data_IF_157644093959
#
_entry.id   IF_157644093959
#
_cell.length_a   1.000
_cell.length_b   1.000
_cell.length_c   1.000
_cell.angle_alpha   90.00
_cell.angle_beta   90.00
_cell.angle_gamma   90.00
#
_symmetry.space_group_name_H-M   'P 1'
#
loop_
_entity.id
_entity.type
_entity.pdbx_description
1 polymer ?
#
# COMPACT_ATOMS: atom_id res chain seq x y z
N UNK A 1 6.66 -30.50 1.14
CA UNK A 1 5.75 -29.58 2.57
C UNK A 1 4.92 -30.06 2.93
N UNK A 2 4.53 -30.71 4.22
CA UNK A 2 3.17 -30.64 4.53
C UNK A 2 2.48 -29.32 5.29
N UNK A 3 0.83 -29.85 5.39
CA UNK A 3 0.08 -28.50 5.62
C UNK A 3 0.90 -28.27 7.05
N UNK A 4 0.37 -26.95 7.35
CA UNK A 4 1.00 -26.03 8.78
C UNK A 4 -0.60 -26.13 9.50
N UNK A 5 -0.96 -26.50 11.08
CA UNK A 5 -2.44 -26.38 11.52
C UNK A 5 -2.00 -25.42 12.56
N UNK A 6 -2.48 -24.12 12.97
CA UNK A 6 -2.67 -23.31 14.02
C UNK A 6 -3.46 -22.95 14.33
N UNK A 7 -3.72 -22.69 15.70
CA UNK A 7 -4.84 -21.46 16.56
C UNK A 7 -4.38 -20.55 16.86
N UNK A 8 -5.05 -19.67 15.92
CA UNK A 8 -4.70 -17.99 15.81
C UNK A 8 -5.92 -17.68 17.19
N UNK A 9 -5.54 -16.87 18.52
CA UNK A 9 -5.93 -16.02 19.03
C UNK A 9 -6.16 -14.53 19.09
N UNK A 10 -6.94 -13.73 19.62
CA UNK A 10 -6.38 -12.17 19.79
C UNK A 10 -5.61 -11.71 20.69
N UNK A 11 -4.79 -12.90 20.85
CA UNK A 11 -3.45 -11.83 21.61
C UNK A 11 -2.32 -12.26 20.28
N UNK A 12 -2.70 -13.06 19.57
CA UNK A 12 -1.26 -13.12 18.59
C UNK A 12 -2.06 -12.29 16.92
N UNK A 13 -0.77 -12.20 16.30
CA UNK A 13 -1.13 -11.77 14.91
C UNK A 13 -0.09 -13.16 14.47
N UNK A 14 -0.84 -13.78 13.32
CA UNK A 14 0.25 -15.02 12.14
C UNK A 14 0.35 -13.92 11.31
N UNK A 15 1.82 -13.91 10.80
CA UNK A 15 2.34 -13.05 9.70
C UNK A 15 2.82 -14.38 8.81
N UNK A 16 2.05 -14.00 7.83
CA UNK A 16 2.51 -15.23 6.84
C UNK A 16 2.85 -14.33 5.32
N UNK A 17 4.70 -14.91 4.92
CA UNK A 17 5.39 -13.85 4.14
C UNK A 17 5.86 -15.17 2.79
N UNK A 18 5.86 -14.40 1.69
CA UNK A 18 6.13 -15.45 0.44
C UNK A 18 4.64 -16.02 0.22
N UNK A 19 4.93 -17.17 -0.75
CA UNK A 19 3.50 -17.65 -1.28
C UNK A 19 3.05 -18.55 -0.08
N UNK A 20 1.98 -18.98 -0.10
CA UNK A 20 0.67 -19.62 0.69
C UNK A 20 -0.58 -19.81 0.35
N UNK A 21 -1.03 -21.25 0.77
CA UNK A 21 -2.80 -21.02 0.62
C UNK A 21 -2.73 -21.19 2.16
N UNK A 22 -3.86 -20.04 2.68
CA UNK A 22 -4.22 -20.04 4.08
C UNK A 22 -5.98 -20.52 3.64
N UNK A 23 -6.36 -21.46 4.63
CA UNK A 23 -7.68 -21.53 4.57
C UNK A 23 -7.74 -21.81 6.22
N UNK A 24 -8.90 -20.56 6.58
CA UNK A 24 -9.64 -19.95 7.24
C UNK A 24 -10.52 -20.97 8.07
N UNK A 25 -10.62 -21.29 9.24
CA UNK A 25 -11.94 -22.08 10.03
C UNK A 25 -12.44 -21.02 11.10
N UNK A 26 -13.49 -20.66 11.40
CA UNK A 26 -13.64 -19.82 12.08
C UNK A 26 -13.83 -17.64 11.58
N UNK A 27 -13.72 -17.02 12.69
CA UNK A 27 -13.33 -15.66 12.27
C UNK A 27 -12.07 -14.88 12.03
N UNK A 28 -11.76 -14.66 11.09
CA UNK A 28 -10.63 -13.34 11.09
C UNK A 28 -10.56 -12.62 9.75
N UNK A 29 -9.59 -11.48 10.05
CA UNK A 29 -8.93 -11.04 8.93
C UNK A 29 -8.03 -10.47 8.65
N UNK A 30 -7.68 -10.53 7.79
CA UNK A 30 -6.02 -10.17 6.61
C UNK A 30 -6.24 -8.45 6.23
N UNK A 31 -5.85 -7.44 7.07
CA UNK A 31 -5.84 -6.42 6.50
C UNK A 31 -7.19 -5.13 6.68
N UNK A 32 -8.43 -5.59 7.44
CA UNK A 32 -9.47 -5.48 7.55
C UNK A 32 -10.31 -5.58 6.72
N UNK A 33 -9.90 -7.00 5.98
CA UNK A 33 -10.77 -7.80 4.73
C UNK A 33 -11.42 -9.23 5.97
N UNK A 34 -12.19 -9.01 5.57
CA UNK A 34 -13.39 -10.62 6.39
C UNK A 34 -12.60 -12.31 5.82
N UNK A 35 -12.05 -12.77 6.23
CA UNK A 35 -11.65 -14.21 5.50
C UNK A 35 -12.39 -15.04 6.37
N UNK A 36 -13.38 -15.08 7.04
CA UNK A 36 -14.16 -16.00 7.75
C UNK A 36 -14.70 -17.51 7.07
N UNK A 37 -14.44 -18.47 7.28
CA UNK A 37 -14.40 -19.58 6.17
C UNK A 37 -13.76 -19.56 4.94
N UNK A 38 -13.36 -18.65 4.44
CA UNK A 38 -12.20 -18.56 3.08
C UNK A 38 -11.04 -19.14 3.00
N UNK A 39 -11.00 -19.86 2.22
CA UNK A 39 -9.44 -20.02 1.65
C UNK A 39 -8.47 -18.37 1.22
N UNK A 40 -7.46 -18.32 1.18
CA UNK A 40 -7.06 -17.28 0.94
C UNK A 40 -5.40 -17.50 -0.29
N UNK A 41 -4.78 -16.89 -1.20
CA UNK A 41 -3.45 -17.35 -1.56
C UNK A 41 -2.63 -15.85 -1.19
N UNK A 42 -1.84 -16.10 -0.51
CA UNK A 42 -0.35 -15.19 0.00
C UNK A 42 0.38 -15.29 -1.66
N UNK A 43 0.77 -13.94 -1.83
CA UNK A 43 1.89 -14.09 -3.23
C UNK A 43 3.01 -14.10 -2.92
N UNK A 44 4.72 -14.66 -3.66
CA UNK A 44 5.42 -14.59 -3.02
C UNK A 44 6.44 -13.29 -2.28
N UNK A 45 5.83 -11.81 -2.77
CA UNK A 45 6.64 -11.15 -2.63
C UNK A 45 5.73 -10.06 -1.05
N UNK A 46 5.09 -10.55 -0.41
CA UNK A 46 4.10 -10.06 0.39
C UNK A 46 4.26 -10.81 1.99
N UNK A 47 3.95 -9.74 2.69
CA UNK A 47 3.82 -10.67 4.02
C UNK A 47 2.77 -9.64 4.74
N UNK A 48 1.42 -10.97 4.86
CA UNK A 48 0.35 -10.51 5.24
C UNK A 48 -0.02 -10.78 6.74
N UNK A 49 -0.67 -10.05 7.63
CA UNK A 49 -0.97 -10.64 8.85
C UNK A 49 -2.52 -11.40 8.97
N UNK A 50 -2.25 -11.69 9.56
CA UNK A 50 -3.66 -12.61 9.48
C UNK A 50 -4.06 -12.68 11.55
N UNK A 51 -5.55 -11.89 11.38
CA UNK A 51 -5.55 -11.48 13.31
C UNK A 51 -7.29 -11.55 12.98
N UNK A 52 -7.37 -12.42 14.47
CA UNK A 52 -8.88 -12.63 14.97
C UNK A 52 -9.29 -11.73 16.24
N UNK A 53 -10.59 -11.44 16.32
CA UNK A 53 -10.95 -11.30 17.71
C UNK A 53 -11.26 -11.77 18.92
N UNK A 54 -11.22 -13.74 18.46
CA UNK A 54 -11.69 -14.41 18.63
C UNK A 54 -10.83 -15.13 18.98
N UNK A 55 -10.81 -16.71 18.64
CA UNK A 55 -9.42 -17.94 18.46
C UNK A 55 -10.73 -18.38 17.11
N UNK A 56 -9.53 -18.58 16.01
CA UNK A 56 -10.02 -19.42 15.17
C UNK A 56 -8.77 -20.75 14.98
N UNK A 57 -8.96 -21.39 13.71
CA UNK A 57 -8.13 -22.40 13.18
C UNK A 57 -7.48 -21.57 11.79
N UNK A 58 -6.09 -22.05 11.92
CA UNK A 58 -5.73 -21.40 10.32
C UNK A 58 -5.11 -22.75 9.72
N UNK A 59 -5.18 -23.58 8.52
CA UNK A 59 -4.09 -23.91 8.00
C UNK A 59 -3.88 -23.72 7.16
N UNK A 60 -2.01 -23.71 6.98
CA UNK A 60 -1.16 -23.00 5.68
C UNK A 60 -0.75 -24.28 4.88
N UNK A 61 -1.05 -24.41 3.72
CA UNK A 61 -0.18 -25.03 2.45
C UNK A 61 0.58 -24.28 2.07
N UNK A 62 1.84 -24.90 1.57
CA UNK A 62 2.91 -24.33 0.24
C UNK A 62 3.37 -23.07 1.39
N UNK A 63 3.43 -22.69 2.26
CA UNK A 63 4.15 -21.86 3.28
C UNK A 63 5.38 -21.55 3.00
N UNK A 64 5.97 -20.36 2.82
CA UNK A 64 7.70 -20.63 2.34
C UNK A 64 8.02 -19.70 4.21
N UNK A 65 7.61 -19.07 4.43
CA UNK A 65 7.96 -18.69 5.78
C UNK A 65 6.12 -18.30 6.87
N UNK A 66 6.57 -18.28 7.90
CA UNK A 66 5.27 -17.77 8.61
C UNK A 66 6.13 -17.67 10.07
N UNK A 67 5.62 -16.65 11.07
CA UNK A 67 5.68 -16.09 12.44
C UNK A 67 4.42 -15.94 13.01
N UNK A 68 4.27 -16.38 14.60
CA UNK A 68 3.19 -16.07 15.21
C UNK A 68 3.47 -15.12 16.69
N UNK A 69 3.16 -14.11 16.51
CA UNK A 69 3.90 -12.57 16.97
C UNK A 69 2.64 -12.26 18.28
N UNK A 70 2.97 -11.96 19.39
CA UNK A 70 1.82 -11.10 20.33
C UNK A 70 1.63 -9.44 19.37
N UNK A 71 0.29 -9.26 19.48
CA UNK A 71 -0.57 -8.45 18.35
C UNK A 71 0.43 -6.81 18.53
N UNK A 72 0.70 -6.45 19.94
CA UNK A 72 0.58 -5.06 20.24
C UNK A 72 2.03 -4.86 19.51
N UNK A 73 2.30 -3.92 18.50
CA UNK A 73 3.18 -3.03 17.46
C UNK A 73 3.63 -4.23 16.65
N UNK A 74 2.30 -5.26 16.12
CA UNK A 74 2.13 -6.45 14.91
C UNK A 74 1.34 -5.98 14.39
N UNK A 75 1.37 -6.43 12.98
CA UNK A 75 -0.25 -6.43 11.52
C UNK A 75 -0.52 -5.37 11.78
N UNK A 76 -1.86 -5.10 11.79
CA UNK A 76 -2.70 -3.66 11.64
C UNK A 76 -2.81 -2.92 12.96
N UNK A 77 -2.07 -3.58 14.06
CA UNK A 77 -2.07 -2.98 15.55
C UNK A 77 -1.22 -1.43 15.13
N UNK A 78 -0.42 -1.34 14.32
CA UNK A 78 1.24 -0.49 14.25
C UNK A 78 0.38 0.61 13.69
N UNK A 79 -1.13 0.20 13.17
CA UNK A 79 -1.59 1.73 12.34
C UNK A 79 -2.78 2.20 13.20
N UNK A 80 -2.87 1.35 14.13
CA UNK A 80 -4.62 2.06 15.11
C UNK A 80 -4.85 3.32 15.49
N UNK A 81 -3.94 4.65 15.47
CA UNK A 81 -3.89 5.98 15.83
C UNK A 81 -4.40 6.47 14.16
N UNK A 82 -4.10 6.01 13.25
CA UNK A 82 -4.56 6.38 11.74
C UNK A 82 -5.82 6.25 11.46
N UNK A 83 -5.80 4.56 12.24
CA UNK A 83 -7.45 3.90 11.81
C UNK A 83 -8.44 4.58 12.08
N UNK A 84 -8.01 4.98 13.64
CA UNK A 84 -9.08 5.44 14.22
C UNK A 84 -9.51 7.26 13.85
N UNK A 85 -8.35 8.12 13.62
CA UNK A 85 -8.57 8.85 13.22
C UNK A 85 -9.25 9.15 11.82
N UNK A 86 -8.94 8.38 11.10
CA UNK A 86 -9.89 7.89 9.45
C UNK A 86 -11.12 8.14 9.85
N UNK A 87 -11.45 6.81 10.57
CA UNK A 87 -12.65 6.04 10.94
C UNK A 87 -13.46 7.87 11.68
N UNK A 88 -12.64 8.11 12.33
CA UNK A 88 -13.42 9.33 13.43
C UNK A 88 -14.02 10.83 12.48
N UNK A 89 -12.68 10.99 11.75
CA UNK A 89 -13.04 12.27 10.96
C UNK A 89 -13.50 12.22 9.20
N UNK A 90 -13.21 10.74 8.91
CA UNK A 90 -14.00 10.79 7.54
C UNK A 90 -13.71 11.62 6.65
N UNK A 91 -12.31 11.23 6.23
CA UNK A 91 -12.13 12.41 5.36
C UNK A 91 -12.01 12.51 3.75
N UNK A 92 -11.80 13.25 3.47
CA UNK A 92 -12.12 13.27 1.87
C UNK A 92 -10.40 12.73 1.12
N UNK A 93 -9.40 13.15 1.69
CA UNK A 93 -8.29 12.82 1.17
C UNK A 93 -7.33 12.65 2.66
N UNK A 94 -6.31 11.20 2.16
CA UNK A 94 -5.57 10.65 3.22
C UNK A 94 -4.65 10.70 2.44
N UNK A 95 -3.21 11.40 2.71
CA UNK A 95 -1.72 11.40 1.98
C UNK A 95 -0.91 10.44 2.75
N UNK A 96 -0.06 9.48 2.17
CA UNK A 96 0.89 8.60 3.03
C UNK A 96 2.28 8.81 2.46
N UNK A 97 2.99 9.26 3.85
CA UNK A 97 4.38 9.97 3.86
C UNK A 97 5.31 8.76 4.42
N UNK A 98 6.52 8.78 3.98
CA UNK A 98 7.27 8.15 5.25
C UNK A 98 8.28 7.49 3.81
N UNK A 99 9.37 6.94 4.48
CA UNK A 99 10.52 5.55 3.52
C UNK A 99 10.36 4.86 3.09
N UNK A 100 11.25 4.48 1.90
CA UNK A 100 11.01 3.36 1.49
C UNK A 100 10.87 1.95 3.14
N UNK A 101 9.97 1.25 2.31
CA UNK A 101 9.79 -0.51 3.05
C UNK A 101 9.37 0.22 4.36
N UNK A 102 8.58 1.26 4.86
CA UNK A 102 7.70 1.28 5.74
C UNK A 102 6.37 0.72 6.25
N UNK A 103 5.57 0.29 4.81
CA UNK A 103 4.06 -0.37 4.58
C UNK A 103 3.55 0.67 4.51
N UNK A 104 3.78 1.86 3.41
CA UNK A 104 2.40 2.07 3.30
C UNK A 104 1.69 1.72 2.32
N UNK A 105 1.89 1.11 1.38
CA UNK A 105 1.05 0.68 0.07
C UNK A 105 0.50 -0.26 1.03
N UNK A 106 0.67 -0.83 1.93
CA UNK A 106 0.20 -2.19 2.68
C UNK A 106 -0.86 -1.27 3.74
N UNK A 107 -0.40 0.17 4.12
CA UNK A 107 -1.45 0.73 4.80
C UNK A 107 -2.64 1.27 3.56
N UNK A 108 -2.37 1.56 2.77
CA UNK A 108 -3.61 2.07 1.65
C UNK A 108 -4.17 1.04 0.96
N UNK A 109 -3.76 0.04 0.95
CA UNK A 109 -5.07 -1.40 1.19
C UNK A 109 -5.57 -1.52 2.03
N UNK A 110 -5.01 -1.42 3.46
CA UNK A 110 -6.22 -1.64 4.79
C UNK A 110 -6.86 -0.43 5.32
N UNK A 111 -6.47 1.03 4.83
CA UNK A 111 -7.26 2.17 4.84
C UNK A 111 -8.19 1.64 3.29
N UNK A 112 -8.51 1.42 2.71
CA UNK A 112 -8.67 1.31 2.08
C UNK A 112 -9.75 0.29 1.76
N UNK A 113 -9.70 -0.97 2.38
CA UNK A 113 -10.93 -2.16 2.80
C UNK A 113 -11.81 -1.31 3.69
N UNK A 114 -11.13 -0.64 4.95
CA UNK A 114 -11.71 -0.61 5.80
C UNK A 114 -12.85 0.90 5.46
N UNK A 115 -11.93 1.68 5.06
CA UNK A 115 -13.49 2.84 3.97
C UNK A 115 -14.22 2.57 3.36
N UNK A 116 -13.99 1.77 2.61
CA UNK A 116 -14.57 0.47 1.56
C UNK A 116 -16.28 0.29 1.58
N UNK A 117 -16.18 -0.07 3.10
CA UNK A 117 -17.60 -0.16 3.29
C UNK A 117 -18.66 0.82 4.24
N UNK A 118 -18.09 1.97 4.29
CA UNK A 118 -18.60 3.50 4.06
C UNK A 118 -18.72 4.65 3.37
N UNK A 119 -17.77 4.32 2.42
CA UNK A 119 -17.77 5.30 1.32
C UNK A 119 -17.11 4.78 0.10
N UNK A 120 -17.26 5.67 -0.94
CA UNK A 120 -16.85 5.25 -2.34
C UNK A 120 -15.16 5.48 -1.96
N UNK A 121 -14.13 4.43 -2.81
CA UNK A 121 -13.01 5.19 -2.32
C UNK A 121 -12.59 5.04 -3.78
N UNK A 122 -10.89 5.48 -3.99
CA UNK A 122 -10.01 5.89 -4.80
C UNK A 122 -8.94 5.87 -4.39
N UNK A 123 -8.10 5.05 -4.62
CA UNK A 123 -6.47 5.01 -4.69
C UNK A 123 -5.75 5.69 -5.74
N UNK A 124 -4.86 6.73 -5.35
CA UNK A 124 -4.14 7.37 -6.51
C UNK A 124 -2.34 6.60 -6.04
N UNK A 125 -1.71 5.93 -6.82
CA UNK A 125 -0.31 5.30 -6.77
C UNK A 125 0.52 6.27 -7.37
N UNK A 126 1.18 7.18 -6.52
CA UNK A 126 2.25 8.33 -6.99
C UNK A 126 3.85 8.20 -6.74
N UNK A 127 3.98 6.93 -6.67
CA UNK A 127 5.43 6.10 -6.70
C UNK A 127 5.43 6.02 -7.92
N UNK A 128 6.09 6.83 -8.81
CA UNK A 128 6.52 6.99 -10.30
C UNK A 128 7.96 5.63 -10.17
N UNK A 129 8.51 5.06 -9.19
CA UNK A 129 9.37 4.51 -9.01
C UNK A 129 9.18 3.00 -8.75
N UNK A 130 8.08 2.89 -8.01
CA UNK A 130 7.54 1.52 -7.62
C UNK A 130 6.32 1.25 -6.78
N UNK A 131 5.56 2.03 -8.02
CA UNK A 131 4.13 2.15 -7.36
C UNK A 131 3.54 0.66 -8.53
N UNK A 132 2.66 -0.20 -7.72
CA UNK A 132 2.03 -1.05 -7.81
C UNK A 132 0.84 -1.04 -9.34
N UNK A 133 0.14 0.18 -9.15
CA UNK A 133 -1.17 0.79 -9.76
C UNK A 133 -0.68 1.12 -11.60
N UNK A 134 0.72 1.26 -11.81
CA UNK A 134 0.99 1.98 -12.80
C UNK A 134 2.79 1.70 -13.18
N UNK A 135 2.89 1.41 -14.93
CA UNK A 135 4.39 1.11 -14.48
C UNK A 135 4.94 1.96 -14.23
N UNK A 136 6.78 2.04 -14.31
CA UNK A 136 7.30 2.67 -13.41
C UNK A 136 7.38 4.11 -14.85
N UNK A 137 8.05 5.23 -14.04
CA UNK A 137 8.00 6.83 -14.67
C UNK A 137 6.27 7.15 -14.89
N UNK A 138 5.29 6.31 -14.44
CA UNK A 138 3.66 6.67 -14.50
C UNK A 138 3.39 6.43 -12.96
N UNK A 139 1.95 7.40 -13.14
CA UNK A 139 1.02 7.12 -11.95
C UNK A 139 -0.32 6.47 -12.30
N UNK A 140 -0.70 5.97 -11.37
CA UNK A 140 -2.23 5.49 -12.00
C UNK A 140 -3.21 5.34 -10.53
N UNK A 141 -4.13 5.62 -10.98
CA UNK A 141 -5.15 5.83 -10.51
C UNK A 141 -6.42 4.88 -10.52
N UNK A 142 -7.27 4.02 -9.44
CA UNK A 142 -8.35 3.12 -9.88
C UNK A 142 -9.42 3.63 -8.28
N UNK A 143 -10.44 3.07 -8.89
CA UNK A 143 -11.55 3.17 -7.57
C UNK A 143 -11.10 2.08 -7.09
N UNK A 144 -11.84 1.64 -5.97
CA UNK A 144 -12.08 0.31 -5.32
C UNK A 144 -13.37 0.19 -5.43
N UNK A 145 -13.56 -1.12 -6.15
CA UNK A 145 -14.86 -1.81 -6.04
C UNK A 145 -15.21 -2.73 -4.53
N UNK A 146 -13.59 -3.82 -4.68
CA UNK A 146 -14.42 -4.97 -3.72
C UNK A 146 -13.28 -4.71 -3.01
N UNK A 147 -12.74 -5.78 -1.21
CA UNK A 147 -11.65 -5.72 -0.98
C UNK A 147 -10.56 -6.17 -1.73
N UNK A 148 -9.54 -5.24 -1.10
CA UNK A 148 -8.11 -6.08 -2.13
C UNK A 148 -7.08 -6.00 -0.89
N UNK A 149 -5.89 -7.65 -1.21
CA UNK A 149 -5.12 -7.82 0.06
C UNK A 149 -3.58 -7.36 -0.84
N UNK A 150 -3.75 -6.70 -1.91
CA UNK A 150 -2.57 -5.77 -3.04
C UNK A 150 -3.23 -4.41 -3.37
N UNK A 151 -2.55 -3.68 -3.73
CA UNK A 151 -2.49 -2.70 -5.00
C UNK A 151 -2.42 -3.44 -6.13
N UNK A 152 -1.69 -4.57 -6.25
CA UNK A 152 -1.58 -5.01 -7.53
C UNK A 152 -2.65 -5.99 -8.08
N UNK A 153 -3.76 -6.35 -7.43
CA UNK A 153 -4.75 -6.93 -7.54
C UNK A 153 -5.74 -6.18 -8.18
N UNK A 154 -5.72 -4.88 -8.72
CA UNK A 154 -6.16 -3.84 -9.73
C UNK A 154 -5.56 -3.62 -10.67
N UNK A 155 -5.86 -3.38 -11.86
CA UNK A 155 -5.68 -2.26 -12.74
C UNK A 155 -5.85 -0.72 -12.23
N UNK A 156 -5.33 0.18 -13.08
CA UNK A 156 -5.48 1.37 -12.63
C UNK A 156 -6.51 1.76 -13.98
N UNK A 157 -7.13 2.66 -13.53
CA UNK A 157 -8.73 3.03 -14.70
C UNK A 157 -8.19 4.06 -14.99
N UNK A 158 -7.03 4.76 -14.79
CA UNK A 158 -6.23 6.26 -15.45
C UNK A 158 -5.01 6.19 -14.88
N UNK A 159 -4.33 6.92 -15.55
CA UNK A 159 -3.22 6.52 -15.81
C UNK A 159 -2.16 8.45 -16.17
N UNK A 160 -1.17 8.72 -15.60
CA UNK A 160 -0.74 10.38 -15.66
C UNK A 160 0.55 9.18 -16.31
N UNK A 161 1.53 10.16 -17.21
CA UNK A 161 3.24 10.02 -17.34
C UNK A 161 4.09 10.65 -17.04
N UNK A 162 4.88 10.58 -16.20
CA UNK A 162 5.71 11.80 -15.80
C UNK A 162 7.35 11.96 -16.67
N UNK A 163 7.49 10.13 -16.80
CA UNK A 163 8.81 9.91 -17.47
C UNK A 163 9.99 10.25 -16.94
N UNK A 164 9.61 10.02 -15.69
CA UNK A 164 10.85 9.90 -14.40
C UNK A 164 10.30 8.83 -13.41
N UNK A 165 11.63 8.11 -12.51
CA UNK A 165 11.06 6.92 -11.85
C UNK A 165 11.53 7.90 -10.21
N UNK A 166 12.08 9.30 -10.64
CA UNK A 166 12.79 10.12 -9.50
C UNK A 166 11.43 10.80 -9.28
N UNK A 167 10.69 11.24 -8.22
CA UNK A 167 9.69 12.36 -8.24
C UNK A 167 10.01 13.47 -8.49
N UNK A 168 9.22 14.37 -9.49
CA UNK A 168 9.53 15.61 -10.10
C UNK A 168 8.28 16.14 -9.77
N UNK A 169 8.07 17.80 -9.68
CA UNK A 169 6.77 18.62 -9.60
C UNK A 169 5.79 17.73 -10.35
N UNK A 170 6.35 17.05 -11.60
CA UNK A 170 4.86 16.96 -12.61
C UNK A 170 4.47 15.76 -11.90
N UNK A 171 4.51 15.47 -10.74
CA UNK A 171 4.05 13.81 -10.20
C UNK A 171 2.55 15.09 -8.96
N UNK A 172 2.96 15.86 -8.45
CA UNK A 172 1.77 16.97 -8.29
C UNK A 172 1.02 17.29 -8.84
N UNK A 173 1.19 17.74 -10.20
CA UNK A 173 0.04 18.24 -11.03
C UNK A 173 -1.07 16.76 -11.68
N UNK A 174 -0.31 15.77 -11.92
CA UNK A 174 -0.86 14.59 -12.08
C UNK A 174 -1.68 14.00 -10.77
N UNK A 175 -1.18 14.13 -9.87
CA UNK A 175 -2.04 13.57 -8.53
C UNK A 175 -3.59 14.90 -8.68
N UNK A 176 -3.33 16.05 -9.14
CA UNK A 176 -4.25 16.69 -8.92
C UNK A 176 -5.38 16.14 -9.97
N UNK A 177 -4.71 16.00 -11.64
CA UNK A 177 -5.74 15.78 -12.67
C UNK A 177 -6.25 14.42 -12.06
N UNK A 178 -5.75 13.27 -11.23
CA UNK A 178 -6.46 12.26 -11.05
C UNK A 178 -7.43 12.57 -9.72
N UNK A 179 -6.96 13.44 -9.08
CA UNK A 179 -8.43 13.70 -7.85
C UNK A 179 -9.64 13.42 -8.31
N UNK A 180 -10.43 12.99 -7.73
CA UNK A 180 -11.82 12.91 -7.54
C UNK A 180 -12.87 12.77 -6.48
N UNK A 181 -13.10 14.23 -6.21
CA UNK A 181 -14.10 14.93 -5.64
C UNK A 181 -15.13 14.02 -4.60
N UNK A 182 -15.51 12.75 -5.69
CA UNK A 182 -16.58 12.16 -5.17
C UNK A 182 -16.33 10.79 -4.43
N UNK A 183 -15.28 11.09 -4.15
CA UNK A 183 -14.58 9.60 -3.34
C UNK A 183 -14.03 10.15 -2.70
N UNK A 184 -13.10 9.31 -1.35
CA UNK A 184 -12.01 9.27 -0.63
C UNK A 184 -11.16 9.37 -1.59
N UNK A 185 -10.32 10.05 -1.44
CA UNK A 185 -8.77 9.55 -2.45
C UNK A 185 -7.96 9.48 -1.40
N UNK A 186 -7.36 7.95 -1.58
CA UNK A 186 -5.76 7.55 -0.52
C UNK A 186 -4.82 7.60 -1.29
N UNK A 187 -3.97 8.92 -1.53
CA UNK A 187 -2.73 8.64 -1.97
C UNK A 187 -1.49 7.90 -1.42
N UNK A 188 -1.45 7.10 -2.30
CA UNK A 188 0.14 6.29 -1.82
C UNK A 188 1.30 7.26 -2.52
N UNK A 189 1.99 7.76 -1.64
CA UNK A 189 3.69 8.21 -2.40
C UNK A 189 5.08 7.15 -2.24
N UNK A 190 5.90 8.25 -3.08
CA UNK A 190 6.67 7.16 -2.90
C UNK A 190 7.61 7.53 -1.68
N UNK A 191 8.64 6.54 -1.40
CA UNK A 191 10.15 6.74 -0.10
C UNK A 191 10.57 7.94 -0.38
N UNK A 192 10.83 8.94 -1.20
CA UNK A 192 11.67 9.91 -1.26
C UNK A 192 11.76 10.63 0.15
N UNK A 193 12.54 11.02 0.85
CA UNK A 193 12.44 11.47 2.34
C UNK A 193 13.85 11.95 2.81
N UNK A 194 14.82 12.12 1.93
CA UNK A 194 16.00 13.14 2.13
C UNK A 194 15.21 14.52 1.90
N UNK A 195 16.63 15.52 2.52
CA UNK A 195 16.06 16.72 2.54
C UNK A 195 15.25 17.31 1.06
N UNK A 196 15.61 16.73 -0.15
CA UNK A 196 14.81 17.45 -1.48
C UNK A 196 13.65 16.83 -1.30
N UNK A 197 13.50 15.46 -1.10
CA UNK A 197 12.25 14.46 -1.06
C UNK A 197 11.27 14.95 -0.13
N UNK A 198 11.96 15.69 1.38
CA UNK A 198 10.89 16.53 2.35
C UNK A 198 10.29 17.52 2.00
N UNK A 199 10.94 18.38 1.00
CA UNK A 199 11.03 19.66 0.29
C UNK A 199 9.17 19.43 -0.69
N UNK A 200 10.01 18.12 -1.25
CA UNK A 200 8.86 18.04 -2.29
C UNK A 200 7.74 17.37 -1.94
N UNK A 201 7.75 17.03 -0.89
CA UNK A 201 6.28 16.29 0.00
C UNK A 201 5.51 17.21 0.90
N UNK A 202 6.33 18.05 1.25
CA UNK A 202 5.63 19.47 1.70
C UNK A 202 5.22 20.50 0.91
N UNK A 203 5.60 20.39 -0.45
CA UNK A 203 4.92 20.86 -2.10
C UNK A 203 3.89 19.89 -2.26
N UNK A 204 4.37 18.92 -2.04
CA UNK A 204 2.55 18.11 -2.32
C UNK A 204 1.23 18.70 -1.57
N UNK A 205 1.59 18.66 -0.07
CA UNK A 205 1.30 18.69 1.08
C UNK A 205 -0.14 20.03 1.25
N UNK A 206 1.26 20.81 1.10
CA UNK A 206 0.50 22.67 0.47
C UNK A 206 -0.46 22.23 -0.43
N UNK A 207 -0.03 21.63 -1.65
CA UNK A 207 -1.16 21.81 -2.63
C UNK A 207 -2.11 20.99 -2.67
N UNK A 208 -2.21 19.48 -2.24
CA UNK A 208 -3.19 18.69 -2.44
C UNK A 208 -4.35 18.91 -1.00
N UNK A 209 -3.69 19.74 -0.15
CA UNK A 209 -4.03 20.16 1.18
C UNK A 209 -4.67 18.53 1.79
N UNK A 210 -4.61 17.55 1.92
CA UNK A 210 -5.03 16.43 2.41
C UNK A 210 -5.49 16.71 3.61
N UNK A 211 -6.82 15.61 3.77
CA UNK A 211 -7.79 16.10 5.27
C UNK A 211 -6.93 15.05 6.76
N UNK A 212 -6.15 14.07 6.24
CA UNK A 212 -5.23 13.31 7.19
C UNK A 212 -4.14 13.19 6.29
N UNK A 213 -2.91 13.41 7.36
CA UNK A 213 -1.13 12.61 6.55
C UNK A 213 -1.19 11.52 7.28
N UNK A 214 -0.80 10.68 6.77
CA UNK A 214 -0.48 9.58 7.60
C UNK A 214 1.17 9.16 7.65
N UNK A 215 1.71 9.29 8.58
CA UNK A 215 3.43 9.18 8.61
C UNK A 215 3.87 7.93 8.75
N UNK A 216 4.58 7.15 8.49
CA UNK A 216 5.05 6.07 8.36
C UNK A 216 6.90 6.19 9.00
N UNK A 217 7.17 5.34 9.68
CA UNK A 217 8.30 5.37 10.25
C UNK A 217 9.27 6.32 10.96
N UNK A 218 10.25 6.87 10.60
CA UNK A 218 11.25 7.54 11.12
C UNK A 218 10.93 8.93 11.68
N UNK A 219 11.56 9.19 12.95
CA UNK A 219 10.84 10.67 13.55
C UNK A 219 11.60 12.24 13.15
N UNK A 220 12.71 11.53 12.51
CA UNK A 220 13.19 13.38 11.93
C UNK A 220 12.17 14.14 10.37
N UNK A 221 11.75 13.48 9.76
CA UNK A 221 10.78 14.17 8.72
C UNK A 221 9.59 14.37 9.41
N UNK A 222 9.17 13.27 10.43
CA UNK A 222 7.58 12.89 11.04
C UNK A 222 7.59 14.71 11.67
N UNK A 223 8.66 14.92 12.56
CA UNK A 223 8.82 15.89 13.38
C UNK A 223 8.88 17.48 12.23
N UNK A 224 9.16 17.50 11.53
CA UNK A 224 8.94 18.57 10.17
C UNK A 224 7.73 18.78 9.81
N UNK A 225 7.09 17.66 9.93
CA UNK A 225 5.61 17.57 9.04
C UNK A 225 4.53 17.86 10.43
N UNK A 226 5.29 17.27 11.42
CA UNK A 226 4.07 18.05 13.03
C UNK A 226 4.32 19.28 13.26
N UNK A 227 5.69 19.49 13.12
CA UNK A 227 5.96 21.47 13.10
C UNK A 227 5.08 22.24 12.20
N UNK A 228 4.34 21.48 10.93
CA UNK A 228 3.68 22.09 10.00
C UNK A 228 2.47 22.35 9.59
N UNK A 229 2.09 21.02 10.29
CA UNK A 229 0.32 20.46 10.24
C UNK A 229 0.27 20.21 11.32
N UNK A 230 -1.01 20.02 11.66
CA UNK A 230 -1.90 19.49 12.45
C UNK A 230 -2.46 17.87 12.51
N UNK A 231 -2.54 17.79 11.48
CA UNK A 231 -3.21 16.46 10.91
C UNK A 231 -2.53 15.92 10.69
N UNK A 232 -1.33 15.78 11.18
CA UNK A 232 -0.26 14.26 10.73
C UNK A 232 -0.81 13.22 12.18
N UNK A 233 -0.39 11.69 11.60
CA UNK A 233 -0.96 10.68 12.52
C UNK A 233 -0.01 9.83 12.12
N UNK A 234 1.10 9.60 13.21
CA UNK A 234 2.50 8.89 13.49
C UNK A 234 1.69 7.16 13.66
N UNK A 235 2.64 6.68 12.88
CA UNK A 235 2.82 5.04 13.11
C UNK A 235 4.02 4.94 12.49
N UNK A 236 4.36 3.29 13.67
CA UNK A 236 6.01 2.72 13.35
C UNK A 236 5.82 2.21 12.05
N UNK A 237 7.70 2.31 11.75
CA UNK A 237 7.36 0.83 10.77
C UNK A 237 7.60 -0.20 11.23
N UNK A 238 7.21 -1.41 9.86
CA UNK A 238 7.10 -3.10 10.84
C UNK A 238 8.20 -3.68 11.13
N UNK A 239 8.42 -4.27 12.16
CA UNK A 239 9.44 -4.34 13.05
C UNK A 239 10.70 -5.74 12.57
N UNK A 240 9.39 -6.56 12.29
CA UNK A 240 10.02 -7.52 11.56
C UNK A 240 9.65 -7.95 10.02
N UNK A 241 9.51 -7.11 8.84
CA UNK A 241 9.57 -6.58 7.58
C UNK A 241 10.70 -6.44 7.23
N UNK A 242 11.93 -7.36 7.38
CA UNK A 242 12.89 -6.92 6.43
C UNK A 242 13.00 -6.67 5.10
N UNK A 243 13.21 -6.36 3.75
CA UNK A 243 12.79 -6.00 2.37
C UNK A 243 15.03 -5.79 2.43
N UNK A 244 14.83 -6.76 1.37
CA UNK A 244 16.75 -6.84 0.63
C UNK A 244 16.28 -5.38 -0.18
N UNK A 245 17.46 -4.55 -0.08
CA UNK A 245 17.42 -3.18 -1.07
C UNK A 245 17.86 -4.07 -2.36
N UNK A 246 18.18 -4.60 -2.90
CA UNK A 246 18.40 -5.38 -4.49
C UNK A 246 16.84 -5.80 -4.90
N UNK A 247 15.96 -6.16 -3.86
CA UNK A 247 14.41 -6.71 -4.04
C UNK A 247 14.15 -5.27 -4.65
N UNK A 248 14.58 -4.02 -4.87
CA UNK A 248 13.65 -2.87 -5.42
C UNK A 248 13.73 -3.18 -6.76
N UNK A 249 15.08 -3.68 -7.59
CA UNK A 249 15.83 -3.44 -8.63
C UNK A 249 14.68 -4.74 -9.34
N UNK A 250 14.19 -5.81 -9.05
CA UNK A 250 13.99 -6.53 -9.05
C UNK A 250 12.18 -6.30 -9.16
N UNK A 251 11.83 -6.17 -8.07
CA UNK A 251 10.15 -5.64 -7.99
C UNK A 251 9.65 -4.50 -9.18
N UNK A 252 11.32 -3.59 -9.33
CA UNK A 252 11.13 -2.85 -10.59
C UNK A 252 10.83 -3.30 -11.96
N UNK A 253 11.49 -4.49 -11.96
CA UNK A 253 11.39 -5.59 -13.37
C UNK A 253 10.82 -6.25 -13.61
N UNK A 254 9.95 -6.90 -12.40
CA UNK A 254 8.83 -7.37 -12.42
C UNK A 254 7.57 -6.53 -12.56
N UNK A 255 7.62 -5.45 -12.52
CA UNK A 255 6.11 -4.57 -12.84
C UNK A 255 6.36 -4.10 -14.38
N UNK A 256 7.88 -3.63 -14.92
CA UNK A 256 7.94 -3.64 -16.05
C UNK A 256 7.15 -4.31 -17.07
N UNK A 257 7.57 -6.22 -16.30
CA UNK A 257 6.94 -7.56 -16.94
C UNK A 257 5.89 -7.49 -17.01
N UNK A 258 4.80 -7.18 -15.94
CA UNK A 258 3.87 -7.44 -15.58
C UNK A 258 2.85 -6.16 -16.50
N UNK A 259 3.90 -5.07 -16.35
CA UNK A 259 2.48 -4.27 -18.04
C UNK A 259 3.01 -4.12 -18.63
N UNK A 260 4.41 -4.61 -19.65
CA UNK A 260 4.44 -5.20 -21.07
C UNK A 260 3.59 -6.45 -21.22
N UNK A 261 3.61 -6.92 -20.62
CA UNK A 261 3.11 -8.73 -20.80
C UNK A 261 4.24 -9.31 -21.12
N UNK A 262 3.54 -11.06 -21.77
CA UNK A 262 4.89 -11.76 -21.63
C UNK A 262 4.44 -11.77 -23.64
N UNK A 263 3.64 -11.05 -24.08
CA UNK A 263 3.34 -11.25 -25.31
C UNK A 263 4.99 -10.03 -26.36
N UNK A 264 5.70 -10.40 -27.34
CA UNK A 264 6.42 -9.85 -27.66
C UNK A 264 5.37 -8.77 -28.75
N UNK A 265 5.47 -7.58 -28.65
CA UNK A 265 5.14 -6.25 -29.21
C UNK A 265 6.23 -5.69 -29.99
N UNK A 266 6.23 -6.00 -31.91
CA UNK A 266 6.80 -5.08 -32.13
C UNK A 266 6.57 -4.04 -32.44
N UNK A 267 7.08 -3.08 -32.39
CA UNK A 267 7.09 -1.62 -33.03
C UNK A 267 7.71 -1.49 -33.80
N UNK A 268 7.05 -0.70 -35.06
CA UNK A 268 7.92 0.25 -36.30
C UNK A 268 7.61 1.40 -35.53
N UNK A 269 8.95 1.52 -35.35
CA UNK A 269 8.92 3.05 -35.13
C UNK A 269 9.21 3.99 -36.12
N UNK A 270 9.67 3.44 -37.35
CA UNK A 270 8.88 4.42 -38.54
C UNK A 270 7.88 5.21 -38.84
N UNK A 271 6.61 4.32 -38.34
CA UNK A 271 5.34 4.69 -39.00
C UNK A 271 4.56 5.90 -38.03
N UNK A 272 5.16 6.15 -37.02
CA UNK A 272 4.47 7.17 -35.97
C UNK A 272 5.09 8.52 -35.86
N UNK A 273 4.59 9.31 -36.00
CA UNK A 273 4.75 10.69 -35.22
C UNK A 273 5.02 11.04 -34.41
N UNK A 274 5.55 11.29 -33.80
CA UNK A 274 6.33 11.41 -32.29
C UNK A 274 5.77 13.02 -32.02
N UNK A 275 4.68 13.42 -31.43
CA UNK A 275 4.82 14.93 -31.22
C UNK A 275 5.59 15.22 -29.96
N UNK A 276 6.46 16.38 -30.43
CA UNK A 276 7.09 16.88 -28.87
C UNK A 276 7.14 17.91 -28.54
#
# INVERSE_FOLDING_TARGET
MGSIDLELTRNYTLLVKGFAILKCYGNATILGVDITNKSITVKDNKILPIETDTSCRIVIDRCMEYKMMYREGIGTSIWDDIRDAVLFREPDTILIVGANDTGKSTLAVYLANIMLKKRRVMVIDGDVGQGDLAPPACIGASRINNNILDLSDISAERYEFIGSITPTPLVIDAIKRLYDKNYLTIINTDGYIDKHGLEYKIKLINVIKPSIIACLGDNSYAEELLRRYKNVYLADKPRYVEKDPRARLYNRLRRYKRFIGNNKRYFNIRSKKIWV
#
